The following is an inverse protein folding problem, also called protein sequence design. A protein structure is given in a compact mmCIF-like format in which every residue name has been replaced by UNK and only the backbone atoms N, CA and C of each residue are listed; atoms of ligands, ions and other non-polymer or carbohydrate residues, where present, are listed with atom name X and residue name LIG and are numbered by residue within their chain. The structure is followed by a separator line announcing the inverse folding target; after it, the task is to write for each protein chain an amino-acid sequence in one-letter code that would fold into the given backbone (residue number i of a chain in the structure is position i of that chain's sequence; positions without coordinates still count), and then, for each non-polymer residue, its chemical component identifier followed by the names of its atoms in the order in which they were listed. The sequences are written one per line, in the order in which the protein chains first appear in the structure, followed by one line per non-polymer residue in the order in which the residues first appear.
data_IF_200129379274
#
_entry.id   IF_200129379274
#
_cell.length_a   1.000
_cell.length_b   1.000
_cell.length_c   1.000
_cell.angle_alpha   90.00
_cell.angle_beta   90.00
_cell.angle_gamma   90.00
#
_symmetry.space_group_name_H-M   'P 1'
#
loop_
_entity.id
_entity.type
_entity.pdbx_description
1 polymer ?
#
# COMPACT_ATOMS: atom_id res chain seq x y z
N UNK A 1 5.59 9.56 4.69
CA UNK A 1 3.83 8.93 5.16
C UNK A 1 3.85 7.98 5.99
N UNK A 2 4.82 6.82 6.00
CA UNK A 2 4.94 5.91 7.05
C UNK A 2 4.57 6.27 8.46
N UNK A 3 5.12 7.00 8.90
CA UNK A 3 5.33 7.87 10.38
C UNK A 3 3.68 7.98 10.57
N UNK A 4 3.08 8.95 10.04
CA UNK A 4 1.79 9.12 9.87
C UNK A 4 0.95 8.26 9.90
N UNK A 5 0.85 7.25 9.33
CA UNK A 5 0.43 6.12 9.92
C UNK A 5 0.28 5.10 10.94
N UNK A 6 1.92 5.10 11.55
CA UNK A 6 1.72 4.38 12.58
C UNK A 6 1.54 5.42 14.24
N UNK A 7 1.83 6.66 13.76
CA UNK A 7 1.02 7.54 14.97
C UNK A 7 -0.11 7.75 14.80
N UNK A 8 -1.05 7.62 13.69
CA UNK A 8 -2.55 7.62 13.89
C UNK A 8 -3.34 6.62 14.39
N UNK A 9 -1.95 5.51 14.07
CA UNK A 9 -2.41 3.91 14.87
C UNK A 9 -4.13 2.87 13.34
N UNK A 10 -3.32 3.41 12.28
CA UNK A 10 -4.14 3.56 10.86
C UNK A 10 -3.40 2.03 10.71
N UNK A 11 -4.12 0.98 9.70
CA UNK A 11 -3.53 0.31 8.65
C UNK A 11 -2.88 0.65 8.18
N UNK A 12 -1.84 0.24 7.31
CA UNK A 12 -0.95 0.87 5.98
C UNK A 12 -0.58 -0.49 5.78
N UNK A 13 -0.04 -0.76 3.99
CA UNK A 13 0.33 -1.69 3.68
C UNK A 13 1.31 -1.62 2.09
N UNK A 14 2.04 -1.81 2.19
CA UNK A 14 2.95 -1.29 1.15
C UNK A 14 3.69 -2.58 -0.05
N UNK A 15 3.29 -1.91 -1.45
CA UNK A 15 3.53 -3.18 -2.32
C UNK A 15 4.39 -2.64 -3.30
N UNK A 16 4.68 -3.34 -4.16
CA UNK A 16 6.01 -3.22 -5.64
C UNK A 16 5.14 -2.43 -6.61
N UNK A 17 5.52 -1.25 -7.02
CA UNK A 17 4.78 -0.45 -7.93
C UNK A 17 5.27 -0.56 -9.11
N UNK A 18 6.80 -0.54 -9.48
CA UNK A 18 7.72 -0.92 -10.57
C UNK A 18 8.88 -0.24 -10.26
N UNK A 19 9.64 0.02 -11.46
CA UNK A 19 10.52 0.68 -11.38
C UNK A 19 11.12 2.24 -11.86
N UNK A 20 11.46 2.86 -11.61
CA UNK A 20 11.91 4.36 -12.25
C UNK A 20 13.00 4.76 -11.93
N UNK A 21 14.02 4.98 -13.39
CA UNK A 21 15.56 4.50 -14.02
C UNK A 21 16.50 3.30 -12.89
N UNK A 22 15.37 2.61 -13.30
CA UNK A 22 16.32 1.22 -12.74
C UNK A 22 16.56 1.02 -10.70
N UNK A 23 15.22 1.97 -10.47
CA UNK A 23 15.23 2.11 -9.09
C UNK A 23 13.77 1.67 -8.72
N UNK A 24 13.69 0.50 -7.88
CA UNK A 24 12.21 -0.07 -7.36
C UNK A 24 11.44 0.87 -6.35
N UNK A 25 10.52 0.76 -6.86
CA UNK A 25 9.22 1.89 -5.81
C UNK A 25 8.20 1.44 -5.55
N UNK A 26 7.76 1.85 -4.66
CA UNK A 26 6.57 1.13 -3.75
C UNK A 26 5.78 2.04 -3.55
N UNK A 27 4.57 1.41 -3.65
CA UNK A 27 3.32 2.50 -3.37
C UNK A 27 3.02 1.97 -1.91
N UNK A 28 2.22 2.96 -1.27
CA UNK A 28 1.31 2.84 0.37
C UNK A 28 -0.03 2.80 0.14
N UNK A 29 -0.60 2.40 0.68
CA UNK A 29 -1.62 2.42 1.02
C UNK A 29 -2.47 2.23 2.50
N UNK A 30 -3.30 3.44 2.73
CA UNK A 30 -3.49 3.49 4.11
C UNK A 30 -5.19 3.54 4.21
N UNK A 31 -5.60 2.95 5.15
CA UNK A 31 -7.40 2.82 5.41
C UNK A 31 -7.73 3.20 6.53
N UNK A 32 -8.89 3.10 6.72
CA UNK A 32 -9.19 3.36 8.45
C UNK A 32 -9.27 2.79 9.34
N UNK A 33 -9.07 2.92 10.37
CA UNK A 33 -8.85 1.60 11.75
C UNK A 33 -9.69 0.60 11.22
N UNK A 34 -9.10 -0.14 11.41
CA UNK A 34 -10.15 -2.03 11.55
C UNK A 34 -10.77 -2.09 10.33
N UNK A 35 -10.02 -1.29 9.28
CA UNK A 35 -10.36 -1.73 7.28
C UNK A 35 -9.33 -2.43 6.68
N UNK A 36 -8.26 -3.38 7.27
CA UNK A 36 -7.35 -3.70 7.05
C UNK A 36 -7.84 -4.97 5.73
N UNK A 37 -8.85 -5.57 5.47
CA UNK A 37 -9.33 -6.02 4.15
C UNK A 37 -9.71 -5.46 2.93
N UNK A 38 -9.97 -4.27 3.19
CA UNK A 38 -9.68 -3.09 2.05
C UNK A 38 -8.44 -3.10 1.51
N UNK A 39 -7.41 -2.55 2.83
CA UNK A 39 -6.05 -2.91 1.97
C UNK A 39 -5.92 -3.94 1.30
N UNK A 40 -5.55 -5.07 1.83
CA UNK A 40 -5.62 -6.15 1.14
C UNK A 40 -6.40 -6.36 -0.26
N UNK A 41 -7.59 -5.76 -0.27
CA UNK A 41 -8.47 -6.27 -1.58
C UNK A 41 -8.01 -5.28 -2.72
N UNK A 42 -7.56 -3.55 -2.31
CA UNK A 42 -6.78 -3.01 -2.80
C UNK A 42 -5.43 -3.10 -3.91
N UNK A 43 -4.70 -3.75 -2.78
CA UNK A 43 -3.28 -4.33 -3.20
C UNK A 43 -3.77 -5.75 -3.99
N UNK A 44 -4.38 -6.75 -3.87
CA UNK A 44 -4.70 -7.45 -4.92
C UNK A 44 -4.97 -6.92 -6.10
N UNK A 45 -6.54 -6.33 -6.07
CA UNK A 45 -6.27 -5.34 -7.86
C UNK A 45 -5.23 -4.83 -8.52
N UNK A 46 -4.83 -3.59 -7.55
CA UNK A 46 -3.10 -3.53 -8.11
C UNK A 46 -2.48 -4.43 -8.74
N UNK A 47 -1.82 -5.38 -8.50
CA UNK A 47 -1.41 -7.02 -8.81
C UNK A 47 -2.40 -7.43 -10.05
N UNK A 48 -2.97 -7.53 -9.84
CA UNK A 48 -3.69 -8.35 -11.11
C UNK A 48 -4.43 -7.17 -12.58
N UNK A 49 -3.90 -5.67 -11.92
CA UNK A 49 -4.28 -5.06 -12.99
C UNK A 49 -2.25 -5.11 -13.86
N UNK A 50 -1.28 -4.98 -12.82
CA UNK A 50 -0.26 -5.21 -13.30
C UNK A 50 0.58 -6.42 -13.86
N UNK A 51 -0.34 -7.37 -13.93
CA UNK A 51 -0.01 -8.86 -14.81
C UNK A 51 -0.88 -8.58 -15.85
#
# INVERSE_FOLDING_TARGET
LTVIANHAGIPAASIPAGTVNDIPVGLQIQAKPLDDEKIVKAMAVFENTKN
#
